data_IF_548192481215
#
_entry.id   IF_548192481215
#
_cell.length_a   1.000
_cell.length_b   1.000
_cell.length_c   1.000
_cell.angle_alpha   90.00
_cell.angle_beta   90.00
_cell.angle_gamma   90.00
#
_symmetry.space_group_name_H-M   'P 1'
#
loop_
_entity.id
_entity.type
_entity.pdbx_description
1 polymer ?
#
# COMPACT_ATOMS: atom_id res chain seq x y z
N UNK A 1 21.41 -1.85 40.41
CA UNK A 1 21.19 -2.51 41.69
C UNK A 1 19.40 -2.28 42.11
N UNK A 2 18.91 -3.01 41.83
CA UNK A 2 17.65 -3.55 42.59
C UNK A 2 17.06 -2.84 42.93
N UNK A 3 15.67 -3.03 42.69
CA UNK A 3 14.49 -3.93 42.94
C UNK A 3 13.74 -3.96 44.27
N UNK A 4 12.49 -3.40 43.88
CA UNK A 4 11.07 -4.37 44.20
C UNK A 4 10.21 -3.55 44.71
N UNK A 5 8.81 -3.81 44.46
CA UNK A 5 7.89 -3.99 45.35
C UNK A 5 6.70 -4.79 44.34
N UNK A 6 6.10 -5.65 44.57
CA UNK A 6 5.20 -6.74 43.68
C UNK A 6 3.59 -5.46 44.16
N UNK A 7 3.10 -6.94 43.93
CA UNK A 7 1.32 -6.37 43.71
C UNK A 7 0.96 -7.29 44.69
N UNK A 8 -0.57 -7.00 45.84
CA UNK A 8 -0.60 -7.55 46.87
C UNK A 8 -2.07 -8.66 46.07
N UNK A 9 -1.81 -9.80 46.93
CA UNK A 9 -2.89 -10.92 46.51
C UNK A 9 -4.08 -10.94 47.45
N UNK A 10 -5.56 -11.05 47.69
CA UNK A 10 -6.27 -11.25 48.55
C UNK A 10 -6.78 -12.66 48.18
N UNK A 11 -7.19 -13.66 49.09
CA UNK A 11 -8.37 -14.80 49.09
C UNK A 11 -9.41 -14.35 50.19
N UNK A 12 -10.50 -15.25 49.99
CA UNK A 12 -11.65 -15.09 50.93
C UNK A 12 -12.36 -16.56 50.82
N UNK A 13 -12.35 -17.28 51.46
CA UNK A 13 -12.94 -19.11 51.98
C UNK A 13 -14.22 -19.00 52.38
N UNK A 14 -14.89 -19.78 51.96
CA UNK A 14 -16.28 -20.48 52.14
C UNK A 14 -17.26 -20.17 53.50
N UNK A 15 -17.97 -20.70 53.83
CA UNK A 15 -18.77 -22.06 53.35
C UNK A 15 -19.87 -22.85 53.61
N UNK A 16 -20.12 -23.74 52.96
CA UNK A 16 -20.90 -25.36 53.09
C UNK A 16 -22.52 -24.96 53.11
N UNK A 17 -23.16 -25.65 51.86
CA UNK A 17 -23.98 -26.09 52.49
C UNK A 17 -24.52 -27.44 51.97
N UNK A 18 -24.73 -28.78 52.73
CA UNK A 18 -25.39 -30.30 52.46
C UNK A 18 -26.87 -30.19 51.88
N UNK A 19 -26.63 -31.21 50.55
CA UNK A 19 -27.82 -31.78 50.61
C UNK A 19 -28.24 -32.83 49.47
N UNK A 20 -28.69 -34.10 50.19
CA UNK A 20 -28.84 -35.91 49.34
C UNK A 20 -29.03 -35.87 48.33
N UNK A 21 -28.72 -36.91 47.31
CA UNK A 21 -30.04 -38.12 46.85
C UNK A 21 -29.42 -38.06 45.38
N UNK A 22 -29.17 -39.70 45.34
CA UNK A 22 -29.35 -40.31 44.30
C UNK A 22 -28.16 -40.15 43.37
N UNK A 23 -27.31 -41.03 42.20
CA UNK A 23 -27.84 -42.26 42.61
C UNK A 23 -28.06 -43.29 41.52
N UNK A 24 -26.32 -43.28 40.34
CA UNK A 24 -26.36 -44.51 39.31
C UNK A 24 -24.74 -44.66 39.02
N UNK A 25 -24.36 -45.51 39.67
CA UNK A 25 -22.98 -46.39 38.96
C UNK A 25 -22.95 -47.55 38.21
N UNK A 26 -21.78 -46.83 36.73
CA UNK A 26 -21.86 -47.55 35.88
C UNK A 26 -20.66 -48.89 36.55
N UNK A 27 -20.99 -50.27 36.51
CA UNK A 27 -19.60 -50.98 37.07
C UNK A 27 -18.67 -50.68 35.55
N UNK A 28 -17.00 -51.00 36.09
CA UNK A 28 -16.18 -51.12 35.76
C UNK A 28 -15.81 -53.30 35.72
N UNK A 29 -16.13 -53.73 34.51
CA UNK A 29 -15.37 -55.06 34.16
C UNK A 29 -13.75 -55.20 34.59
N UNK A 30 -13.50 -56.04 35.72
CA UNK A 30 -12.35 -56.54 35.09
C UNK A 30 -12.48 -58.17 35.03
N UNK A 31 -11.56 -58.68 33.89
CA UNK A 31 -11.03 -59.83 33.97
C UNK A 31 -9.80 -60.24 34.44
N UNK A 32 -9.94 -61.61 35.23
CA UNK A 32 -8.76 -62.24 35.49
C UNK A 32 -7.34 -62.50 35.07
N UNK A 33 -5.89 -62.52 35.38
CA UNK A 33 -5.08 -63.48 35.44
C UNK A 33 -5.34 -64.34 34.47
N UNK A 34 -4.74 -64.85 33.19
CA UNK A 34 -3.51 -66.28 33.01
C UNK A 34 -2.36 -65.54 32.36
N UNK A 35 -1.46 -66.63 32.97
CA UNK A 35 -0.06 -66.64 32.81
C UNK A 35 0.53 -67.00 31.16
N UNK A 36 1.10 -65.89 30.44
CA UNK A 36 2.11 -66.79 29.72
C UNK A 36 3.34 -65.85 29.87
N UNK A 37 4.64 -66.45 29.71
CA UNK A 37 5.73 -66.26 30.00
C UNK A 37 6.42 -66.53 28.51
N UNK A 38 6.55 -65.05 27.87
CA UNK A 38 7.35 -65.04 26.30
C UNK A 38 8.06 -64.07 26.62
N UNK A 39 9.09 -64.44 26.37
CA UNK A 39 10.52 -63.55 26.32
C UNK A 39 10.69 -63.07 25.74
N UNK A 40 10.32 -61.25 25.80
CA UNK A 40 10.89 -60.85 24.68
C UNK A 40 11.45 -59.63 25.22
N UNK A 41 13.20 -60.03 24.62
CA UNK A 41 14.35 -58.49 24.89
C UNK A 41 14.09 -57.16 24.73
N UNK A 42 13.45 -56.19 25.90
CA UNK A 42 13.13 -54.64 25.55
C UNK A 42 14.39 -53.86 25.60
N UNK A 43 15.26 -53.73 24.37
CA UNK A 43 16.11 -53.17 23.70
C UNK A 43 15.20 -51.84 24.18
N UNK A 44 15.42 -51.09 25.14
CA UNK A 44 15.13 -49.38 25.33
C UNK A 44 15.67 -48.84 24.45
N UNK A 45 15.19 -48.42 23.40
CA UNK A 45 15.97 -47.43 22.42
C UNK A 45 14.88 -45.84 23.17
N UNK A 46 16.01 -45.09 23.79
CA UNK A 46 16.22 -44.19 24.12
C UNK A 46 16.00 -43.14 22.65
N UNK A 47 14.58 -43.09 22.59
CA UNK A 47 14.59 -41.86 21.52
C UNK A 47 15.06 -40.51 21.99
N UNK A 48 16.52 -40.14 21.50
CA UNK A 48 16.63 -38.66 21.81
C UNK A 48 15.94 -38.24 20.36
N UNK A 49 15.06 -36.83 21.03
CA UNK A 49 14.69 -35.94 19.86
C UNK A 49 15.66 -35.68 19.28
N UNK A 50 15.27 -36.32 17.28
CA UNK A 50 16.14 -36.05 16.50
C UNK A 50 15.49 -34.64 16.53
N UNK A 51 16.53 -34.04 16.61
CA UNK A 51 16.19 -32.08 16.12
C UNK A 51 16.53 -32.31 14.90
N UNK A 52 15.11 -32.06 14.20
CA UNK A 52 15.20 -32.14 12.81
C UNK A 52 16.56 -30.74 11.87
N UNK A 53 17.50 -31.55 11.70
CA UNK A 53 18.10 -30.63 10.87
C UNK A 53 17.95 -30.33 9.26
N UNK A 54 17.77 -29.41 9.67
CA UNK A 54 16.82 -28.30 7.89
C UNK A 54 18.32 -28.85 7.30
N UNK A 55 18.44 -29.77 6.50
CA UNK A 55 19.55 -29.30 5.28
C UNK A 55 19.04 -28.68 4.38
N UNK A 56 19.54 -27.46 4.44
CA UNK A 56 19.91 -26.03 3.72
C UNK A 56 20.26 -24.95 4.27
N UNK A 57 21.48 -25.11 3.72
CA UNK A 57 22.66 -24.32 4.57
C UNK A 57 22.34 -22.38 3.83
N UNK A 58 22.03 -22.16 4.68
CA UNK A 58 21.65 -20.73 4.70
C UNK A 58 22.63 -20.50 5.88
N UNK A 59 23.40 -19.48 5.98
CA UNK A 59 24.15 -18.71 6.88
C UNK A 59 22.99 -18.13 7.70
N UNK A 60 23.05 -18.47 9.20
CA UNK A 60 22.17 -16.90 9.39
C UNK A 60 22.07 -15.43 9.09
N UNK A 61 21.34 -14.60 9.14
CA UNK A 61 21.17 -13.49 8.22
C UNK A 61 22.20 -12.56 9.33
N UNK A 62 22.97 -11.81 8.57
CA UNK A 62 23.94 -11.35 9.44
C UNK A 62 23.56 -10.02 10.28
N UNK A 63 21.59 -9.18 10.11
CA UNK A 63 20.88 -8.98 11.33
C UNK A 63 19.75 -10.21 11.06
N UNK A 64 19.85 -10.51 12.48
CA UNK A 64 19.05 -11.14 13.04
C UNK A 64 17.59 -10.62 13.00
N UNK A 65 16.29 -10.94 13.07
CA UNK A 65 15.48 -11.01 13.33
C UNK A 65 15.04 -10.48 14.74
N UNK A 66 16.56 -10.41 15.87
CA UNK A 66 15.72 -10.45 16.87
C UNK A 66 16.75 -9.22 17.33
N UNK A 67 17.28 -8.63 16.63
CA UNK A 67 18.21 -7.38 16.02
C UNK A 67 17.48 -6.03 16.04
N UNK A 68 16.58 -5.71 16.78
CA UNK A 68 15.63 -4.80 16.72
C UNK A 68 16.20 -3.28 15.96
N UNK A 69 17.55 -2.80 16.39
CA UNK A 69 18.32 -1.57 16.12
C UNK A 69 18.52 -1.78 14.84
N UNK A 70 19.39 -3.07 14.33
CA UNK A 70 19.96 -3.21 12.75
C UNK A 70 18.47 -3.43 11.91
N UNK A 71 17.72 -3.76 12.39
CA UNK A 71 16.57 -3.79 11.06
C UNK A 71 15.94 -2.64 11.36
N UNK A 72 15.67 -1.80 12.11
CA UNK A 72 15.22 -0.26 11.90
C UNK A 72 16.46 0.40 11.09
N UNK A 73 17.75 0.37 11.57
CA UNK A 73 19.03 1.38 10.68
C UNK A 73 18.78 0.49 8.97
N UNK A 74 18.63 -1.16 9.10
CA UNK A 74 18.15 -1.54 7.34
C UNK A 74 17.62 -0.72 6.71
N UNK A 75 16.25 -0.72 7.62
CA UNK A 75 14.87 0.11 6.65
C UNK A 75 14.67 1.46 6.73
N UNK A 76 15.47 2.19 7.53
CA UNK A 76 15.70 3.95 7.24
C UNK A 76 16.60 4.07 6.31
N UNK A 77 18.02 3.47 6.52
CA UNK A 77 18.57 3.46 5.32
C UNK A 77 18.60 3.09 4.07
N UNK A 78 17.55 1.86 4.15
CA UNK A 78 17.17 1.72 2.50
C UNK A 78 16.28 2.55 2.45
N UNK A 79 15.25 3.19 2.82
CA UNK A 79 14.59 4.30 2.14
C UNK A 79 15.00 5.70 1.96
N UNK A 80 16.46 6.22 3.02
CA UNK A 80 17.36 6.95 2.80
C UNK A 80 17.80 7.11 1.08
N UNK A 81 18.06 5.56 0.89
CA UNK A 81 18.64 5.70 -0.57
C UNK A 81 17.97 5.29 -1.35
N UNK A 82 16.35 5.04 -1.28
CA UNK A 82 15.29 4.98 -2.37
C UNK A 82 15.09 6.82 -2.45
N UNK A 83 15.23 7.53 -1.88
CA UNK A 83 14.66 9.17 -1.91
C UNK A 83 15.86 9.45 -2.51
N UNK A 84 16.74 9.52 -1.85
CA UNK A 84 18.24 9.88 -2.50
C UNK A 84 18.68 9.93 -3.93
N UNK A 85 18.04 8.16 -4.22
CA UNK A 85 18.58 7.70 -5.47
C UNK A 85 17.52 8.34 -6.78
N UNK A 86 16.32 8.51 -6.16
CA UNK A 86 15.61 9.03 -7.17
C UNK A 86 15.86 10.49 -7.44
N UNK A 87 16.09 11.17 -6.05
CA UNK A 87 16.62 12.82 -6.36
C UNK A 87 17.84 12.98 -7.02
N UNK A 88 18.82 12.37 -7.05
CA UNK A 88 20.22 12.64 -7.10
C UNK A 88 20.92 11.85 -8.45
N UNK A 89 20.35 10.52 -9.09
CA UNK A 89 20.54 9.57 -10.30
C UNK A 89 19.68 9.45 -11.06
N UNK A 90 19.89 9.40 -12.33
CA UNK A 90 19.80 9.51 -13.64
C UNK A 90 19.00 8.37 -13.53
N UNK A 91 19.64 6.94 -12.97
CA UNK A 91 18.93 5.52 -13.26
C UNK A 91 18.03 5.71 -11.83
N UNK A 92 17.75 6.47 -10.77
CA UNK A 92 16.44 6.41 -9.28
C UNK A 92 15.54 6.93 -10.44
N UNK A 93 15.81 8.36 -10.68
CA UNK A 93 14.94 8.99 -11.50
C UNK A 93 13.69 7.84 -12.55
N UNK A 94 14.49 7.04 -12.97
CA UNK A 94 14.02 6.52 -13.80
C UNK A 94 13.41 5.38 -13.01
N UNK A 95 13.64 4.71 -12.43
CA UNK A 95 12.99 3.29 -11.90
C UNK A 95 12.28 3.88 -10.49
N UNK A 96 12.08 5.34 -10.10
CA UNK A 96 11.64 5.27 -8.92
C UNK A 96 12.05 5.26 -7.51
N UNK A 97 12.45 5.84 -6.55
CA UNK A 97 12.54 5.95 -5.10
C UNK A 97 12.08 4.31 -4.58
N UNK A 98 10.67 4.48 -4.91
CA UNK A 98 10.01 3.19 -4.38
C UNK A 98 10.56 1.79 -4.70
N UNK A 99 11.02 1.73 -5.86
CA UNK A 99 11.58 0.44 -6.93
C UNK A 99 12.59 0.20 -6.28
N UNK A 100 13.68 1.08 -5.80
CA UNK A 100 14.64 0.75 -5.45
C UNK A 100 14.74 0.52 -3.84
N UNK A 101 14.19 1.09 -3.02
CA UNK A 101 13.99 0.51 -2.00
C UNK A 101 13.48 -1.26 -1.54
N UNK A 102 12.34 -1.14 -2.98
CA UNK A 102 11.90 -2.54 -2.92
C UNK A 102 12.78 -3.72 -3.27
N UNK A 103 13.47 -3.41 -4.66
CA UNK A 103 14.74 -3.89 -5.16
C UNK A 103 16.73 -4.55 -3.67
N UNK A 104 16.58 -2.99 -2.96
CA UNK A 104 17.15 -3.24 -1.74
C UNK A 104 17.00 -4.18 -0.95
N UNK A 105 15.84 -3.82 -0.33
CA UNK A 105 14.69 -5.22 0.52
C UNK A 105 15.60 -6.20 0.01
N UNK A 106 15.15 -6.94 -1.03
CA UNK A 106 14.77 -8.20 -1.97
C UNK A 106 16.13 -8.70 -1.80
N UNK A 107 17.03 -7.72 -2.63
CA UNK A 107 18.33 -8.08 -2.87
C UNK A 107 19.10 -8.27 -0.97
N UNK A 108 18.59 -7.69 0.01
CA UNK A 108 19.45 -7.74 1.12
C UNK A 108 18.56 -9.20 2.12
N UNK A 109 17.34 -9.35 1.55
CA UNK A 109 17.13 -10.57 2.27
C UNK A 109 17.19 -12.00 1.59
N UNK A 110 17.38 -11.89 -0.05
CA UNK A 110 17.99 -12.81 -0.49
C UNK A 110 19.86 -13.33 -0.60
N UNK A 111 20.01 -12.35 0.04
CA UNK A 111 21.74 -12.57 -0.26
C UNK A 111 21.77 -12.86 1.93
N UNK A 112 20.96 -12.81 2.27
CA UNK A 112 21.06 -12.50 3.74
C UNK A 112 21.65 -12.18 4.80
N UNK A 113 21.33 -10.67 4.53
CA UNK A 113 21.88 -9.65 5.13
C UNK A 113 20.63 -10.08 6.14
N UNK A 114 19.66 -9.58 6.21
CA UNK A 114 18.42 -9.64 6.88
C UNK A 114 17.68 -10.54 6.99
N UNK A 115 16.99 -11.09 8.35
CA UNK A 115 15.93 -11.70 8.23
C UNK A 115 14.45 -10.97 7.63
N UNK A 116 13.65 -12.29 7.06
CA UNK A 116 12.03 -11.65 6.16
C UNK A 116 11.00 -11.77 7.01
N UNK A 117 11.35 -11.79 8.34
CA UNK A 117 10.02 -12.03 9.53
C UNK A 117 10.51 -11.02 10.87
N UNK A 118 11.11 -9.97 10.58
CA UNK A 118 11.70 -9.27 11.60
C UNK A 118 10.04 -8.58 12.56
N UNK A 119 10.14 -8.51 13.73
CA UNK A 119 9.32 -7.66 14.06
C UNK A 119 8.81 -6.58 13.98
N UNK A 120 10.12 -5.58 13.49
CA UNK A 120 9.94 -4.20 13.02
C UNK A 120 9.10 -3.83 11.55
N UNK A 121 9.14 -5.13 10.93
CA UNK A 121 8.20 -5.75 9.37
C UNK A 121 6.80 -5.13 9.99
N UNK A 122 6.65 -5.98 11.25
CA UNK A 122 5.18 -5.99 11.39
C UNK A 122 4.54 -4.22 11.88
N UNK A 123 5.36 -4.18 12.73
CA UNK A 123 5.13 -2.53 13.14
C UNK A 123 4.86 -1.76 11.49
N UNK A 124 5.55 -1.63 10.39
CA UNK A 124 5.51 -1.03 9.55
C UNK A 124 4.15 -1.20 8.61
N UNK A 125 3.83 -2.70 8.80
CA UNK A 125 2.59 -2.78 8.52
C UNK A 125 1.69 -2.32 9.28
N UNK A 126 1.37 -2.48 10.46
CA UNK A 126 0.22 -2.56 10.98
C UNK A 126 -0.17 -0.88 11.79
N UNK A 127 1.13 0.17 11.33
CA UNK A 127 1.33 1.46 11.84
C UNK A 127 1.50 2.93 11.13
N UNK A 128 2.88 2.01 10.59
CA UNK A 128 3.49 3.16 9.62
C UNK A 128 2.62 3.45 8.02
N UNK A 129 1.95 2.34 7.16
CA UNK A 129 1.64 2.11 6.43
C UNK A 129 0.60 3.02 6.18
N UNK A 130 -0.87 2.68 7.45
CA UNK A 130 -1.94 3.29 7.40
C UNK A 130 -1.68 4.88 7.75
N UNK A 131 -0.45 5.04 8.31
CA UNK A 131 -0.58 6.16 8.68
C UNK A 131 0.20 7.05 7.75
N UNK A 132 0.47 7.25 6.79
CA UNK A 132 0.91 7.13 5.46
C UNK A 132 -0.19 8.14 4.84
N UNK A 133 -1.31 7.42 4.71
CA UNK A 133 -2.04 7.42 4.17
C UNK A 133 -3.35 8.98 4.51
N UNK A 134 -3.31 9.46 5.87
CA UNK A 134 -4.13 10.59 6.46
C UNK A 134 -2.72 12.00 6.02
N UNK A 135 -1.54 11.23 6.34
CA UNK A 135 -0.55 12.53 5.89
C UNK A 135 -0.75 12.98 4.27
N UNK A 136 -0.99 12.10 3.52
CA UNK A 136 -0.93 12.72 1.83
C UNK A 136 -2.54 13.14 1.40
N UNK A 137 -3.31 12.65 2.31
CA UNK A 137 -4.69 13.22 2.04
C UNK A 137 -4.86 14.43 3.03
N UNK A 138 -3.78 15.06 3.44
CA UNK A 138 -4.89 16.45 3.92
C UNK A 138 -4.93 17.59 3.40
N UNK A 139 -4.77 16.93 1.86
CA UNK A 139 -5.21 18.16 0.88
C UNK A 139 -6.20 17.92 0.32
N UNK A 140 -6.89 16.92 0.48
CA UNK A 140 -8.23 16.13 -0.49
C UNK A 140 -9.07 16.75 0.09
N UNK A 141 -9.34 18.14 -0.43
CA UNK A 141 -10.56 19.26 0.03
C UNK A 141 -11.59 18.76 -1.57
N UNK A 142 -12.35 18.15 -1.30
CA UNK A 142 -12.95 17.79 -2.53
C UNK A 142 -14.33 18.84 -3.17
N UNK A 143 -14.53 19.84 -1.93
CA UNK A 143 -15.42 20.69 -2.54
C UNK A 143 -14.53 21.77 -3.58
N UNK A 144 -12.65 21.73 -3.34
CA UNK A 144 -12.02 22.44 -4.21
C UNK A 144 -11.78 21.91 -5.22
N UNK A 145 -11.82 20.78 -5.11
CA UNK A 145 -11.61 19.53 -6.42
C UNK A 145 -12.87 20.11 -7.30
N UNK A 146 -14.12 19.65 -6.46
CA UNK A 146 -14.96 19.75 -7.84
C UNK A 146 -15.35 21.68 -8.07
N UNK A 147 -15.10 22.63 -7.71
CA UNK A 147 -15.45 23.93 -8.31
C UNK A 147 -13.49 24.18 -9.08
N UNK A 148 -12.90 24.18 -8.87
CA UNK A 148 -11.75 24.04 -9.66
C UNK A 148 -10.95 23.22 -10.65
N UNK A 149 -10.98 22.27 -10.50
CA UNK A 149 -11.30 21.16 -11.76
C UNK A 149 -11.42 21.40 -13.28
N UNK A 150 -12.79 22.00 -13.01
CA UNK A 150 -13.85 22.33 -14.24
C UNK A 150 -13.58 21.03 -15.56
N UNK A 151 -13.41 21.36 -16.56
CA UNK A 151 -13.46 20.76 -17.85
C UNK A 151 -13.14 19.26 -17.39
N UNK A 152 -11.81 19.51 -17.18
CA UNK A 152 -10.43 18.56 -16.56
C UNK A 152 -11.07 17.52 -15.89
N UNK A 153 -12.17 17.51 -14.79
CA UNK A 153 -12.79 16.85 -13.99
C UNK A 153 -13.52 15.46 -14.96
N UNK A 154 -14.20 16.49 -15.66
CA UNK A 154 -15.17 15.05 -16.93
C UNK A 154 -13.89 14.56 -17.79
N UNK A 155 -12.80 14.81 -18.19
CA UNK A 155 -11.30 13.97 -18.86
C UNK A 155 -11.38 13.35 -17.64
N UNK A 156 -10.69 13.52 -16.57
CA UNK A 156 -10.35 12.07 -15.22
C UNK A 156 -11.71 11.36 -15.16
N UNK A 157 -12.70 11.93 -15.15
CA UNK A 157 -13.32 10.61 -14.66
C UNK A 157 -13.66 9.63 -15.78
N UNK A 158 -13.91 10.32 -17.07
CA UNK A 158 -13.40 9.44 -18.26
C UNK A 158 -12.43 8.55 -18.16
N UNK A 159 -11.45 8.75 -17.72
CA UNK A 159 -10.28 8.31 -17.50
C UNK A 159 -10.28 6.77 -16.33
N UNK A 160 -10.63 7.55 -15.61
CA UNK A 160 -11.17 6.73 -14.29
C UNK A 160 -12.31 5.69 -14.74
N UNK A 161 -13.04 5.64 -15.40
CA UNK A 161 -14.18 4.75 -16.24
C UNK A 161 -13.21 3.90 -17.25
N UNK A 162 -12.27 4.52 -18.03
CA UNK A 162 -11.58 3.86 -18.96
C UNK A 162 -10.23 2.65 -18.43
N UNK A 163 -10.36 3.06 -17.27
CA UNK A 163 -9.17 2.21 -16.61
C UNK A 163 -9.74 1.06 -15.76
N UNK A 164 -11.01 1.41 -16.08
CA UNK A 164 -11.72 0.11 -14.57
C UNK A 164 -12.00 -0.37 -16.18
N UNK A 165 -12.65 0.05 -17.00
CA UNK A 165 -12.81 -0.87 -18.20
C UNK A 165 -11.65 -1.70 -19.32
N UNK A 166 -10.71 -1.17 -18.97
CA UNK A 166 -9.45 -1.71 -19.06
C UNK A 166 -8.35 -2.56 -18.54
N UNK A 167 -9.34 -2.64 -16.91
CA UNK A 167 -8.91 -3.77 -16.11
C UNK A 167 -9.80 -4.91 -16.20
N UNK A 168 -11.39 -4.74 -16.41
CA UNK A 168 -12.27 -5.61 -17.00
C UNK A 168 -11.33 -6.72 -18.03
N UNK A 169 -11.47 -5.77 -19.12
CA UNK A 169 -10.49 -6.19 -20.25
C UNK A 169 -9.22 -7.00 -20.73
N UNK A 170 -8.17 -6.57 -19.69
CA UNK A 170 -7.12 -6.76 -19.57
C UNK A 170 -7.25 -8.20 -18.72
N UNK A 171 -8.49 -8.39 -17.28
CA UNK A 171 -8.27 -9.48 -16.94
C UNK A 171 -8.98 -10.78 -17.31
N UNK A 172 -9.86 -10.45 -18.73
CA UNK A 172 -10.12 -11.55 -19.59
C UNK A 172 -8.95 -11.93 -20.58
N UNK A 173 -8.74 -11.22 -20.71
CA UNK A 173 -7.44 -11.13 -21.99
C UNK A 173 -6.17 -12.13 -21.64
N UNK A 174 -5.36 -11.20 -20.12
CA UNK A 174 -4.42 -12.01 -19.64
C UNK A 174 -4.60 -12.86 -18.80
N UNK A 175 -4.59 -14.43 -18.82
CA UNK A 175 -4.56 -15.23 -17.96
C UNK A 175 -3.43 -15.26 -17.03
N UNK A 176 -3.63 -14.61 -15.60
CA UNK A 176 -2.81 -14.39 -14.80
C UNK A 176 -2.80 -15.74 -13.33
N UNK A 177 -2.34 -16.81 -14.74
CA UNK A 177 -2.63 -18.16 -13.74
C UNK A 177 -1.27 -18.16 -12.40
N UNK A 178 0.05 -17.80 -12.94
CA UNK A 178 1.18 -17.69 -11.87
C UNK A 178 0.69 -16.52 -10.70
N UNK A 179 -0.60 -16.12 -10.98
CA UNK A 179 -0.88 -15.78 -9.30
C UNK A 179 -1.96 -16.10 -8.68
N UNK A 180 -2.13 -17.45 -8.88
CA UNK A 180 -3.59 -18.00 -8.79
C UNK A 180 -4.61 -17.45 -8.33
N UNK A 181 -5.07 -17.53 -6.82
CA UNK A 181 -6.29 -17.17 -6.10
C UNK A 181 -6.23 -15.64 -5.73
N UNK A 182 -4.74 -15.38 -6.12
CA UNK A 182 -4.77 -13.54 -6.12
C UNK A 182 -4.81 -12.29 -7.19
N UNK A 183 -5.12 -13.45 -7.98
CA UNK A 183 -4.98 -12.61 -9.62
C UNK A 183 -6.14 -11.80 -9.41
N UNK A 184 -7.26 -11.63 -9.30
CA UNK A 184 -8.19 -10.29 -9.19
C UNK A 184 -8.00 -9.74 -8.02
N UNK A 185 -7.48 -9.57 -7.00
CA UNK A 185 -6.93 -8.80 -6.08
C UNK A 185 -5.90 -7.93 -6.67
N UNK A 186 -4.88 -8.92 -7.15
CA UNK A 186 -3.98 -7.84 -8.32
C UNK A 186 -4.30 -6.52 -8.98
N UNK A 187 -5.69 -7.58 -10.31
CA UNK A 187 -5.98 -6.64 -10.75
C UNK A 187 -6.77 -5.39 -9.90
N UNK A 188 -7.72 -5.63 -8.72
CA UNK A 188 -8.07 -4.77 -8.33
C UNK A 188 -7.43 -3.96 -7.73
N UNK A 189 -5.92 -3.93 -7.48
CA UNK A 189 -4.78 -3.06 -7.12
C UNK A 189 -4.59 -2.39 -7.97
N UNK A 190 -4.47 -2.83 -9.30
CA UNK A 190 -3.55 -2.49 -10.23
C UNK A 190 -4.58 -1.39 -10.83
N UNK A 191 -5.93 -1.96 -10.93
CA UNK A 191 -6.86 -0.94 -11.06
C UNK A 191 -7.10 0.72 -10.33
N UNK A 192 -6.90 0.89 -9.01
CA UNK A 192 -6.93 1.53 -8.00
C UNK A 192 -5.57 2.35 -8.16
N UNK A 193 -4.39 1.64 -8.75
CA UNK A 193 -2.97 2.20 -8.98
C UNK A 193 -3.08 3.44 -10.10
N UNK A 194 -3.88 2.87 -11.45
CA UNK A 194 -3.82 3.25 -12.37
C UNK A 194 -5.18 4.32 -12.32
N UNK A 195 -5.94 5.13 -11.15
CA UNK A 195 -6.85 5.73 -11.04
C UNK A 195 -5.87 6.91 -9.71
N UNK A 196 -5.92 6.32 -8.91
CA UNK A 196 -5.23 7.23 -7.89
C UNK A 196 -3.89 6.81 -7.25
N UNK A 197 -2.56 6.40 -8.42
CA UNK A 197 -1.07 6.13 -7.34
C UNK A 197 -1.18 5.55 -6.78
N UNK A 198 0.51 4.92 -6.34
CA UNK A 198 1.17 3.67 -5.56
C UNK A 198 0.28 3.68 -4.47
N UNK A 199 -0.41 4.53 -3.45
CA UNK A 199 -0.95 4.49 -1.91
C UNK A 199 -2.20 4.02 -1.98
N UNK A 200 -3.07 3.82 -3.45
CA UNK A 200 -4.32 2.99 -3.36
C UNK A 200 -4.03 1.48 -4.13
N UNK A 201 -3.11 1.37 -4.65
CA UNK A 201 -2.45 0.06 -5.10
C UNK A 201 -1.87 -0.71 -3.74
N UNK A 202 -1.42 -0.47 -2.69
CA UNK A 202 -0.95 -0.51 -1.08
C UNK A 202 -2.18 -0.97 -0.54
N UNK A 203 -3.02 -0.20 -0.34
CA UNK A 203 -4.27 -0.22 0.46
C UNK A 203 -5.20 -1.00 0.06
N UNK A 204 -5.83 -1.36 -1.35
CA UNK A 204 -5.82 -2.32 -2.12
C UNK A 204 -5.84 -3.95 -1.87
N UNK A 205 -3.97 -3.52 -2.14
CA UNK A 205 -3.61 -5.16 -1.96
C UNK A 205 -3.70 -5.30 -0.10
N UNK A 206 -3.30 -4.70 0.06
CA UNK A 206 -3.66 -4.59 2.26
C UNK A 206 -4.97 -5.45 2.67
N UNK A 207 -6.17 -4.52 2.05
CA UNK A 207 -7.41 -4.53 1.84
C UNK A 207 -7.72 -6.02 1.40
N UNK A 208 -7.66 -6.52 0.19
CA UNK A 208 -7.44 -8.02 -0.10
C UNK A 208 -6.90 -8.90 0.38
N UNK A 209 -5.98 -8.96 0.98
CA UNK A 209 -4.91 -9.63 1.12
C UNK A 209 -3.71 -10.26 0.50
N UNK A 210 -3.34 -9.48 -0.08
CA UNK A 210 -2.22 -9.96 -1.59
C UNK A 210 -0.90 -10.17 -0.94
N UNK A 211 -0.02 -11.14 -0.65
CA UNK A 211 1.25 -11.40 -0.79
C UNK A 211 2.18 -10.32 -0.42
N UNK A 212 2.91 -9.91 0.52
CA UNK A 212 4.20 -8.99 -0.16
C UNK A 212 5.39 -9.20 -1.17
N UNK A 213 5.29 -10.27 -1.50
CA UNK A 213 5.71 -10.96 -2.63
C UNK A 213 5.01 -10.44 -3.98
N UNK A 214 3.65 -10.59 -4.14
CA UNK A 214 3.11 -10.14 -5.24
C UNK A 214 3.14 -9.05 -4.93
N UNK A 215 2.95 -8.17 -4.08
CA UNK A 215 3.03 -6.75 -4.22
C UNK A 215 4.02 -6.24 -4.31
N UNK A 216 5.38 -6.15 -4.23
CA UNK A 216 6.55 -6.49 -4.61
C UNK A 216 6.80 -6.77 -6.09
N UNK A 217 6.29 -7.64 -6.59
CA UNK A 217 6.21 -7.88 -8.18
C UNK A 217 5.24 -7.18 -8.92
N UNK A 218 4.23 -6.42 -8.41
CA UNK A 218 3.14 -5.57 -8.94
C UNK A 218 3.33 -4.26 -9.14
N UNK A 219 4.51 -3.87 -7.75
CA UNK A 219 5.19 -2.54 -8.45
C UNK A 219 6.75 -2.38 -9.00
N UNK A 220 6.56 -3.60 -9.30
CA UNK A 220 8.29 -3.63 -10.12
C UNK A 220 7.57 -3.22 -11.36
N UNK A 221 6.47 -4.51 -11.82
CA UNK A 221 5.75 -3.98 -13.09
C UNK A 221 5.57 -3.00 -13.33
N UNK A 222 4.32 -2.37 -12.61
CA UNK A 222 3.82 -1.37 -12.90
C UNK A 222 5.13 -0.04 -12.96
N UNK A 223 5.98 0.31 -12.14
CA UNK A 223 7.27 1.11 -12.72
C UNK A 223 7.49 1.10 -13.77
N UNK A 224 8.09 -0.21 -14.73
CA UNK A 224 8.04 0.00 -15.92
C UNK A 224 7.16 0.44 -16.81
N UNK A 225 5.90 -0.26 -16.72
CA UNK A 225 4.67 0.02 -17.16
C UNK A 225 4.29 1.78 -17.64
N UNK A 226 4.44 2.52 -15.61
CA UNK A 226 4.13 4.19 -15.94
C UNK A 226 5.45 4.53 -16.68
N UNK A 227 7.02 4.19 -16.40
CA UNK A 227 8.16 4.61 -17.32
C UNK A 227 7.12 4.73 -18.75
N UNK A 228 6.76 3.52 -19.41
CA UNK A 228 6.51 3.64 -21.63
C UNK A 228 5.23 4.47 -21.43
N UNK A 229 4.11 4.27 -20.19
CA UNK A 229 3.52 4.65 -20.42
C UNK A 229 3.52 6.87 -20.64
N UNK A 230 4.30 7.39 -19.46
CA UNK A 230 5.02 8.50 -19.32
C UNK A 230 5.15 9.02 -20.83
N UNK A 231 6.49 8.36 -21.28
CA UNK A 231 7.05 8.12 -22.31
C UNK A 231 5.96 8.56 -23.57
N UNK A 232 5.14 7.70 -23.98
CA UNK A 232 4.00 7.67 -24.57
C UNK A 232 3.28 8.81 -24.97
N UNK A 233 2.92 9.40 -23.43
CA UNK A 233 2.15 10.23 -22.97
C UNK A 233 2.94 11.62 -23.54
N UNK A 234 4.18 12.04 -23.51
CA UNK A 234 4.91 12.99 -23.45
C UNK A 234 4.85 13.18 -25.30
N UNK A 235 5.18 12.14 -25.42
CA UNK A 235 5.34 11.97 -26.87
C UNK A 235 4.09 12.65 -28.11
N UNK A 236 2.84 12.19 -27.55
CA UNK A 236 1.39 12.11 -27.75
C UNK A 236 1.51 13.77 -27.38
N UNK A 237 2.01 14.32 -25.96
CA UNK A 237 2.20 15.74 -26.52
C UNK A 237 2.52 16.97 -27.14
N UNK A 238 3.82 15.95 -27.83
CA UNK A 238 4.86 16.77 -28.27
C UNK A 238 4.63 17.70 -29.10
N UNK A 239 3.52 17.45 -29.91
CA UNK A 239 2.61 18.50 -31.63
C UNK A 239 1.84 19.51 -30.66
N UNK A 240 1.54 19.43 -29.34
CA UNK A 240 0.58 20.36 -28.61
C UNK A 240 1.52 21.90 -28.66
N UNK A 241 0.99 22.88 -28.90
CA UNK A 241 1.84 24.30 -28.54
C UNK A 241 1.57 24.49 -27.09
N UNK A 242 2.23 25.18 -26.40
CA UNK A 242 2.67 25.60 -25.58
C UNK A 242 0.68 26.67 -24.90
N UNK A 243 0.45 27.43 -23.68
CA UNK A 243 -0.01 28.48 -23.70
C UNK A 243 0.72 29.68 -23.82
N UNK A 244 -0.03 30.83 -24.73
CA UNK A 244 0.29 31.76 -24.50
C UNK A 244 0.53 32.42 -23.06
N UNK A 245 1.71 33.63 -22.94
CA UNK A 245 2.38 34.02 -22.02
C UNK A 245 0.84 34.93 -21.49
N UNK A 246 -0.21 34.70 -21.25
CA UNK A 246 -1.61 35.78 -20.97
C UNK A 246 -1.74 35.03 -19.47
N UNK A 247 -1.82 35.71 -18.40
CA UNK A 247 -1.81 35.50 -16.68
C UNK A 247 -1.17 34.41 -16.10
N UNK A 248 0.42 35.32 -15.22
CA UNK A 248 0.77 34.05 -14.18
C UNK A 248 -0.35 33.97 -13.43
N UNK A 249 -0.86 33.00 -13.79
CA UNK A 249 -1.70 32.07 -12.34
C UNK A 249 -0.29 32.38 -11.66
N UNK A 250 0.49 32.87 -10.69
CA UNK A 250 1.58 32.69 -9.96
C UNK A 250 0.81 31.22 -9.06
N UNK A 251 1.21 30.18 -9.32
CA UNK A 251 1.28 28.96 -8.51
C UNK A 251 2.99 29.12 -8.03
N UNK A 252 2.51 29.78 -6.71
CA UNK A 252 3.66 29.08 -5.72
C UNK A 252 3.90 27.72 -6.22
N UNK A 253 4.86 27.60 -7.23
CA UNK A 253 5.61 25.91 -6.42
C UNK A 253 5.84 25.80 -4.84
N UNK A 254 5.26 24.62 -4.42
CA UNK A 254 5.48 24.20 -3.19
C UNK A 254 6.63 24.41 -3.01
N UNK A 255 7.39 25.23 -2.71
CA UNK A 255 8.49 26.05 -2.28
C UNK A 255 8.57 25.19 -0.82
N UNK A 256 9.33 24.16 -0.69
CA UNK A 256 9.59 24.55 0.69
C UNK A 256 10.41 25.66 1.37
N UNK A 257 9.15 26.62 1.95
CA UNK A 257 10.06 27.82 2.14
C UNK A 257 9.17 27.18 3.87
N UNK A 258 10.72 27.08 4.75
CA UNK A 258 10.73 26.83 5.58
C UNK A 258 10.36 28.31 6.73
N UNK A 259 9.33 28.41 6.80
CA UNK A 259 9.21 28.98 8.41
C UNK A 259 9.65 28.14 9.59
N UNK A 260 10.96 28.42 9.56
CA UNK A 260 11.61 27.17 10.60
C UNK A 260 11.24 27.07 12.19
N UNK A 261 10.11 28.02 12.32
CA UNK A 261 9.41 27.86 13.67
C UNK A 261 8.23 27.15 13.76
N UNK A 262 7.33 27.43 12.76
CA UNK A 262 6.36 26.89 12.85
C UNK A 262 6.00 25.76 11.95
N UNK A 263 7.01 25.11 11.61
CA UNK A 263 7.50 24.04 10.60
C UNK A 263 7.75 22.41 11.65
N UNK A 264 7.96 22.73 13.00
CA UNK A 264 8.15 21.62 13.80
C UNK A 264 6.82 21.01 14.68
N UNK A 265 6.67 22.13 15.18
CA UNK A 265 4.59 22.20 15.46
C UNK A 265 3.87 21.90 14.65
N UNK A 266 3.79 21.83 13.56
CA UNK A 266 2.72 21.49 12.42
C UNK A 266 2.69 19.72 11.69
N UNK A 267 4.45 19.52 11.98
CA UNK A 267 4.74 18.61 11.73
C UNK A 267 4.21 17.64 12.66
N UNK A 268 4.51 17.76 14.03
CA UNK A 268 4.39 17.01 15.29
C UNK A 268 2.29 17.23 15.28
N UNK A 269 1.88 18.32 15.11
CA UNK A 269 0.31 17.95 14.75
C UNK A 269 -0.42 17.05 13.91
N UNK A 270 0.29 17.20 12.57
CA UNK A 270 -0.01 16.45 11.22
C UNK A 270 0.59 15.00 12.08
N UNK A 271 1.25 14.47 12.74
CA UNK A 271 1.46 13.11 13.24
C UNK A 271 0.39 12.86 14.47
N UNK A 272 0.05 13.70 14.83
CA UNK A 272 -0.80 13.05 16.09
C UNK A 272 -2.41 13.16 15.20
N UNK A 273 -2.78 13.77 14.32
CA UNK A 273 -4.34 14.08 13.88
C UNK A 273 -4.32 12.91 13.07
N UNK A 274 -2.92 12.45 12.00
CA UNK A 274 -3.07 10.97 11.36
C UNK A 274 -3.08 10.00 12.12
N UNK A 275 -2.51 9.80 13.50
CA UNK A 275 -2.66 8.92 14.28
C UNK A 275 -3.99 8.80 14.81
N UNK A 276 -4.92 9.79 15.45
CA UNK A 276 -6.21 10.22 15.45
C UNK A 276 -7.31 9.27 14.87
N UNK A 277 -6.99 9.98 13.53
CA UNK A 277 -7.31 9.50 12.33
C UNK A 277 -7.13 7.91 11.66
N UNK A 278 -6.17 7.46 12.41
CA UNK A 278 -5.86 5.99 12.21
C UNK A 278 -6.48 5.12 12.89
N UNK A 279 -6.87 5.57 14.50
CA UNK A 279 -7.29 5.31 15.62
C UNK A 279 -8.97 5.25 15.52
N UNK A 280 -9.80 6.35 15.13
CA UNK A 280 -11.13 6.24 14.43
C UNK A 280 -11.44 5.51 13.44
N UNK A 281 -10.55 5.29 12.18
CA UNK A 281 -10.90 4.38 11.16
C UNK A 281 -10.85 2.78 11.53
N UNK A 282 -9.79 2.37 12.37
CA UNK A 282 -9.58 1.26 13.34
C UNK A 282 -11.37 0.73 13.65
N UNK A 283 -11.14 1.87 14.95
CA UNK A 283 -12.62 1.56 15.61
C UNK A 283 -13.99 1.50 14.51
N UNK A 284 -13.86 2.39 13.51
CA UNK A 284 -15.14 2.81 12.91
C UNK A 284 -15.37 1.30 12.07
N UNK A 285 -14.17 0.43 11.63
CA UNK A 285 -13.80 -0.44 10.60
C UNK A 285 -14.44 -1.74 11.93
N UNK A 286 -13.81 -1.38 13.13
CA UNK A 286 -14.52 -2.68 14.23
C UNK A 286 -15.46 -2.35 14.10
N UNK A 287 -16.29 -1.41 14.31
CA UNK A 287 -17.85 -1.67 14.96
C UNK A 287 -18.80 -2.12 13.34
N UNK A 288 -18.44 -1.26 12.64
CA UNK A 288 -19.13 -1.89 11.19
C UNK A 288 -18.65 -3.26 10.96
N UNK A 289 -17.96 -4.16 11.33
CA UNK A 289 -17.19 -5.68 11.05
C UNK A 289 -17.14 -6.08 9.76
N UNK A 290 -16.38 -4.68 9.05
CA UNK A 290 -15.55 -4.78 7.54
C UNK A 290 -14.51 -4.87 7.80
N UNK A 291 -14.50 -6.59 7.51
CA UNK A 291 -13.19 -6.97 7.11
C UNK A 291 -12.08 -6.27 5.84
N UNK A 292 -10.71 -6.07 6.59
CA UNK A 292 -10.06 -5.46 5.68
C UNK A 292 -10.68 -4.01 5.27
N UNK A 293 -11.94 -3.40 5.59
CA UNK A 293 -11.71 -1.72 5.99
C UNK A 293 -11.25 -1.08 5.96
N UNK A 294 -9.93 -1.45 6.79
CA UNK A 294 -9.28 -0.27 7.64
C UNK A 294 -8.66 0.77 7.28
N UNK A 295 -8.21 0.96 6.48
CA UNK A 295 -7.65 2.09 4.77
C UNK A 295 -8.44 2.23 4.19
N UNK A 296 -9.43 1.76 3.93
CA UNK A 296 -10.86 2.46 3.23
C UNK A 296 -11.49 3.79 4.59
N UNK A 297 -11.83 2.76 5.27
CA UNK A 297 -12.09 3.85 6.47
C UNK A 297 -11.00 5.35 7.16
N UNK A 298 -10.05 5.21 6.90
CA UNK A 298 -8.94 5.78 7.12
C UNK A 298 -9.05 6.52 5.94
N UNK A 299 -9.16 6.13 5.18
CA UNK A 299 -9.31 7.34 3.98
C UNK A 299 -10.35 8.26 4.01
N UNK A 300 -11.74 7.66 3.82
CA UNK A 300 -12.76 8.07 3.66
C UNK A 300 -12.83 9.38 5.42
N UNK A 301 -12.26 9.37 6.39
CA UNK A 301 -12.19 10.20 7.24
C UNK A 301 -11.17 11.31 7.44
N UNK A 302 -10.39 10.85 6.66
CA UNK A 302 -9.48 12.14 6.47
C UNK A 302 -9.80 13.11 5.28
N UNK A 303 -10.41 12.26 4.18
CA UNK A 303 -11.03 13.33 3.09
C UNK A 303 -12.37 13.84 3.61
N UNK A 304 -13.16 13.62 4.57
CA UNK A 304 -14.41 14.01 5.52
C UNK A 304 -13.94 15.19 6.21
N UNK A 305 -12.34 14.84 6.71
CA UNK A 305 -11.86 16.09 7.67
C UNK A 305 -11.52 16.82 6.71
N UNK A 306 -10.86 16.87 5.53
CA UNK A 306 -10.02 17.95 4.30
C UNK A 306 -10.99 18.06 3.95
N UNK A 307 -12.08 17.95 3.64
CA UNK A 307 -13.27 18.96 2.65
C UNK A 307 -14.05 19.56 3.66
N UNK A 308 -14.45 19.05 4.81
CA UNK A 308 -15.55 19.97 5.94
C UNK A 308 -14.31 21.03 6.60
N UNK A 309 -13.35 20.97 6.88
CA UNK A 309 -11.95 21.71 6.97
C UNK A 309 -11.04 22.25 6.61
N UNK A 310 -10.84 22.67 5.52
CA UNK A 310 -9.81 22.63 4.43
C UNK A 310 -8.83 23.27 5.02
N UNK A 311 -8.97 24.79 5.41
CA UNK A 311 -8.26 25.71 6.18
C UNK A 311 -7.32 25.46 7.47
N UNK A 312 -7.91 24.43 7.95
CA UNK A 312 -6.99 23.41 9.46
C UNK A 312 -6.52 22.42 9.00
N UNK A 313 -6.85 21.66 7.87
CA UNK A 313 -6.38 20.20 7.68
C UNK A 313 -5.03 20.57 6.47
N UNK A 314 -5.67 21.62 5.84
CA UNK A 314 -4.85 21.93 4.59
C UNK A 314 -3.46 22.51 4.80
N UNK A 315 -3.37 23.39 6.08
CA UNK A 315 -2.05 24.02 6.41
C UNK A 315 -1.26 22.53 7.47
N UNK A 316 -1.63 21.36 7.58
CA UNK A 316 -1.04 20.31 7.82
C UNK A 316 -0.46 19.67 6.68
N UNK A 317 -1.05 19.97 5.11
CA UNK A 317 -0.82 18.44 4.14
C UNK A 317 1.11 19.09 4.15
N UNK A 318 1.87 20.39 3.63
CA UNK A 318 2.88 19.99 2.97
C UNK A 318 3.46 19.57 4.22
N UNK A 319 3.51 19.45 5.79
CA UNK A 319 4.45 18.82 6.76
C UNK A 319 3.83 17.83 6.49
N UNK A 320 2.81 16.76 6.66
CA UNK A 320 2.37 15.56 6.13
C UNK A 320 2.70 14.91 4.91
N UNK A 321 3.14 15.41 3.97
CA UNK A 321 3.36 14.79 2.68
C UNK A 321 4.73 14.56 2.76
N UNK A 322 5.84 15.48 3.57
CA UNK A 322 7.06 14.97 3.35
C UNK A 322 7.20 13.88 4.87
N UNK A 323 6.64 13.44 5.78
CA UNK A 323 6.73 12.74 6.62
C UNK A 323 6.13 11.48 6.01
N UNK A 324 4.96 11.53 5.16
CA UNK A 324 4.72 10.25 4.12
C UNK A 324 5.29 10.28 3.31
N UNK A 325 6.39 10.60 2.41
CA UNK A 325 7.17 9.80 1.55
C UNK A 325 8.20 9.04 2.70
N UNK A 326 8.81 9.58 3.60
CA UNK A 326 9.44 8.69 4.21
C UNK A 326 8.89 7.39 4.99
N UNK A 327 7.72 7.51 5.35
CA UNK A 327 6.82 6.21 6.02
C UNK A 327 6.52 5.32 5.03
N UNK A 328 6.17 5.44 3.68
CA UNK A 328 5.98 5.13 2.54
C UNK A 328 7.26 4.35 1.99
N UNK A 329 8.35 5.22 2.15
CA UNK A 329 9.50 4.97 1.69
C UNK A 329 10.07 3.33 2.69
N UNK A 330 10.21 3.40 3.71
CA UNK A 330 10.34 2.32 4.88
C UNK A 330 9.14 1.56 5.00
N UNK A 331 7.89 2.01 4.41
CA UNK A 331 6.84 0.57 3.57
C UNK A 331 7.57 -0.27 2.47
N UNK A 332 8.13 0.66 1.88
CA UNK A 332 8.55 -0.23 0.91
C UNK A 332 9.94 -1.00 0.58
N UNK A 333 10.41 -0.42 1.83
CA UNK A 333 12.13 -1.72 2.13
C UNK A 333 11.22 -3.04 2.97
N UNK A 334 9.86 -2.57 3.73
CA UNK A 334 9.71 -3.41 3.88
C UNK A 334 8.99 -4.88 3.23
N UNK A 335 8.26 -4.34 2.22
CA UNK A 335 7.96 -5.05 0.90
C UNK A 335 8.76 -6.01 0.29
N UNK A 336 10.22 -5.50 -0.16
CA UNK A 336 11.08 -5.74 -0.05
C UNK A 336 11.78 -7.35 0.35
N UNK A 337 11.59 -6.47 1.60
CA UNK A 337 12.75 -7.84 2.49
C UNK A 337 11.95 -8.70 3.18
N UNK A 338 10.51 -8.98 2.92
CA UNK A 338 9.56 -9.68 3.03
C UNK A 338 9.09 -10.75 2.10
N UNK A 339 9.95 -9.92 0.34
CA UNK A 339 9.86 -10.66 -0.85
C UNK A 339 11.10 -11.99 -0.84
N UNK A 340 10.11 -12.59 -2.07
CA UNK A 340 11.09 -13.76 -2.45
C UNK A 340 11.32 -13.37 -4.56
N UNK A 341 12.50 -13.47 -4.07
CA UNK A 341 13.21 -13.03 -5.77
C UNK A 341 12.36 -14.00 -6.54
N UNK A 342 12.32 -15.88 -6.45
CA UNK A 342 12.06 -16.46 -7.47
C UNK A 342 10.17 -16.02 -7.45
N UNK A 343 9.58 -15.31 -6.50
CA UNK A 343 8.17 -15.55 -6.56
C UNK A 343 7.72 -14.26 -7.30
N UNK A 344 8.88 -13.45 -7.06
CA UNK A 344 8.82 -11.99 -7.85
C UNK A 344 8.96 -12.02 -9.15
N UNK A 345 9.88 -13.16 -9.78
CA UNK A 345 10.33 -13.73 -10.96
C UNK A 345 9.12 -13.83 -11.76
N UNK A 346 8.79 -15.29 -10.89
CA UNK A 346 7.65 -15.62 -11.47
C UNK A 346 6.44 -15.28 -11.96
N UNK A 347 6.02 -14.10 -11.13
CA UNK A 347 4.62 -13.21 -11.20
C UNK A 347 4.89 -12.06 -11.98
N UNK A 348 5.59 -11.18 -11.90
CA UNK A 348 5.76 -9.77 -12.96
C UNK A 348 5.81 -10.19 -14.34
N UNK A 349 6.09 -11.17 -14.75
CA UNK A 349 5.73 -11.09 -16.53
C UNK A 349 4.43 -10.82 -16.63
N UNK A 350 3.76 -12.07 -15.63
CA UNK A 350 2.00 -12.01 -16.07
C UNK A 350 1.42 -10.35 -15.60
N UNK A 351 1.81 -10.10 -13.97
CA UNK A 351 1.22 -8.78 -14.00
C UNK A 351 1.58 -7.60 -14.91
N UNK A 352 2.69 -7.89 -15.14
CA UNK A 352 3.16 -6.26 -16.27
C UNK A 352 2.43 -7.03 -17.64
N UNK A 353 2.29 -7.82 -18.51
CA UNK A 353 1.11 -8.41 -19.45
C UNK A 353 -0.16 -7.71 -19.05
N UNK A 354 -0.79 -7.81 -18.05
CA UNK A 354 -1.81 -7.61 -17.67
C UNK A 354 -1.83 -5.99 -17.72
N UNK A 355 -1.07 -5.59 -16.89
CA UNK A 355 -1.11 -4.09 -16.86
C UNK A 355 -0.71 -3.38 -18.49
N UNK A 356 -0.24 -3.46 -19.07
CA UNK A 356 0.19 -2.98 -20.65
C UNK A 356 -0.67 -2.91 -21.09
N UNK A 357 -1.88 -3.71 -21.25
CA UNK A 357 -3.06 -4.36 -21.35
C UNK A 357 -4.07 -3.39 -21.58
N UNK A 358 -4.09 -3.11 -19.85
CA UNK A 358 -5.06 -2.37 -19.41
C UNK A 358 -4.95 -0.89 -19.40
N UNK A 359 -3.27 -0.25 -19.14
CA UNK A 359 -3.18 1.07 -19.87
C UNK A 359 -3.11 1.49 -21.04
N UNK A 360 -2.99 0.17 -22.03
CA UNK A 360 -2.91 0.94 -23.86
C UNK A 360 -4.47 0.66 -23.70
N UNK A 361 -5.82 0.05 -22.81
CA UNK A 361 -7.11 0.08 -23.21
C UNK A 361 -7.55 1.63 -22.45
N UNK A 362 -7.19 1.69 -21.58
CA UNK A 362 -6.97 3.43 -20.79
C UNK A 362 -7.00 4.20 -21.39
N UNK A 363 -5.90 4.09 -22.31
CA UNK A 363 -5.39 5.93 -22.88
C UNK A 363 -6.16 5.69 -24.74
N UNK A 364 -6.31 4.68 -25.32
CA UNK A 364 -7.36 4.42 -26.64
C UNK A 364 -8.67 4.80 -25.79
N UNK A 365 -9.07 4.30 -24.54
CA UNK A 365 -10.41 5.13 -24.45
C UNK A 365 -10.87 6.02 -23.97
N UNK A 366 -9.55 6.17 -23.22
CA UNK A 366 -9.52 8.47 -22.71
C UNK A 366 -9.72 9.11 -23.94
N UNK A 367 -8.51 9.01 -24.90
CA UNK A 367 -8.39 9.62 -25.85
C UNK A 367 -9.49 9.49 -27.32
N UNK A 368 -9.81 8.51 -27.47
CA UNK A 368 -11.10 7.79 -28.43
C UNK A 368 -12.42 8.61 -27.97
N UNK A 369 -12.94 7.93 -26.88
CA UNK A 369 -13.96 8.11 -26.03
C UNK A 369 -13.81 9.97 -25.99
N UNK A 370 -12.88 10.30 -25.41
CA UNK A 370 -12.72 12.00 -25.20
C UNK A 370 -12.74 12.77 -26.11
N UNK A 371 -12.36 12.67 -27.15
CA UNK A 371 -12.28 12.87 -29.03
C UNK A 371 -13.76 12.95 -29.13
N UNK A 372 -14.42 11.34 -29.08
CA UNK A 372 -15.96 11.92 -29.71
C UNK A 372 -16.30 12.39 -29.07
N UNK A 373 -16.52 12.76 -27.68
CA UNK A 373 -17.41 13.76 -26.93
C UNK A 373 -16.42 15.29 -27.00
N UNK A 374 -16.09 15.83 -28.06
CA UNK A 374 -15.42 16.68 -27.87
C UNK A 374 -14.60 17.50 -27.06
N UNK A 375 -13.97 16.64 -26.27
CA UNK A 375 -12.67 16.95 -24.92
C UNK A 375 -11.93 17.79 -26.17
N UNK A 376 -11.41 19.05 -25.11
CA UNK A 376 -9.66 18.92 -25.66
C UNK A 376 -8.62 18.05 -25.15
N UNK A 377 -7.93 17.75 -26.41
CA UNK A 377 -6.64 16.49 -26.26
C UNK A 377 -5.20 17.17 -25.08
N UNK A 378 -5.35 18.73 -24.91
CA UNK A 378 -4.65 18.71 -23.78
C UNK A 378 -4.91 18.40 -22.18
N UNK A 379 -6.34 18.65 -22.40
CA UNK A 379 -7.06 18.11 -21.03
C UNK A 379 -7.26 16.42 -21.05
N UNK A 380 -7.69 15.66 -21.96
CA UNK A 380 -7.73 14.64 -22.00
C UNK A 380 -5.73 13.74 -21.45
N UNK A 381 -4.83 14.52 -21.85
CA UNK A 381 -3.50 14.14 -21.57
C UNK A 381 -2.98 14.09 -20.01
N UNK A 382 -3.45 15.74 -19.87
CA UNK A 382 -3.43 15.65 -18.33
C UNK A 382 -4.27 15.04 -17.65
N UNK A 383 -5.54 14.48 -17.37
CA UNK A 383 -6.34 14.38 -17.04
C UNK A 383 -5.89 12.43 -16.68
N UNK A 384 -5.66 11.77 -17.84
CA UNK A 384 -4.71 10.79 -18.33
C UNK A 384 -3.55 10.30 -17.55
N UNK A 385 -2.84 11.36 -17.09
CA UNK A 385 -1.35 11.85 -16.78
C UNK A 385 -1.67 11.53 -15.17
N UNK A 386 -3.29 12.50 -14.78
CA UNK A 386 -3.66 12.58 -13.05
C UNK A 386 -3.91 10.99 -12.65
N UNK A 387 -4.69 10.64 -13.52
CA UNK A 387 -5.10 8.97 -13.02
C UNK A 387 -4.04 8.17 -13.27
N UNK A 388 -3.25 8.19 -14.08
CA UNK A 388 -1.88 7.14 -13.60
C UNK A 388 -1.06 7.44 -12.57
N UNK A 389 -0.48 8.81 -12.84
CA UNK A 389 0.86 9.35 -12.20
C UNK A 389 0.30 9.75 -10.91
N UNK A 390 -1.43 10.49 -10.48
CA UNK A 390 -1.67 11.27 -9.64
C UNK A 390 -1.20 12.88 -9.97
N UNK A 391 -0.88 13.53 -8.56
CA UNK A 391 -0.74 14.83 -8.59
C UNK A 391 0.23 15.31 -8.89
N UNK A 392 1.55 14.80 -8.79
CA UNK A 392 2.99 15.21 -8.88
C UNK A 392 3.53 15.08 -10.62
N UNK A 393 3.16 14.29 -11.00
CA UNK A 393 3.06 14.05 -13.04
C UNK A 393 2.71 14.56 -13.57
N UNK A 394 1.48 14.93 -13.16
CA UNK A 394 0.52 15.97 -13.65
C UNK A 394 0.56 17.20 -13.85
N UNK A 395 0.97 17.78 -13.06
CA UNK A 395 1.70 19.02 -12.36
C UNK A 395 3.12 19.17 -13.37
N UNK A 396 4.07 18.28 -13.60
CA UNK A 396 5.07 18.00 -13.80
C UNK A 396 5.02 18.12 -15.56
N UNK A 397 4.03 16.91 -15.95
CA UNK A 397 3.87 17.52 -17.63
C UNK A 397 3.09 18.81 -18.03
N UNK A 398 2.07 19.58 -17.17
CA UNK A 398 1.74 20.80 -17.40
C UNK A 398 2.80 21.74 -17.34
N UNK A 399 3.45 21.43 -17.14
CA UNK A 399 4.72 22.33 -15.97
C UNK A 399 5.85 22.57 -17.46
N UNK A 400 6.24 21.18 -17.54
CA UNK A 400 7.24 20.73 -18.85
C UNK A 400 6.62 21.30 -20.21
N UNK A 401 5.28 21.14 -20.10
CA UNK A 401 4.42 21.67 -21.34
C UNK A 401 4.16 23.11 -21.21
N UNK A 402 3.91 24.17 -20.62
CA UNK A 402 3.53 25.43 -20.71
C UNK A 402 2.38 25.19 -20.78
N UNK A 403 1.44 24.55 -19.86
CA UNK A 403 0.42 24.40 -19.65
C UNK A 403 -0.04 25.10 -17.97
N UNK A 404 0.36 26.22 -18.01
CA UNK A 404 -0.02 26.76 -17.13
C UNK A 404 -1.50 27.10 -16.28
N UNK A 405 -2.76 26.89 -17.39
CA UNK A 405 -3.39 26.77 -16.61
C UNK A 405 -4.07 25.63 -15.79
N UNK A 406 -3.71 24.38 -16.46
CA UNK A 406 -3.95 22.88 -16.02
C UNK A 406 -2.89 22.56 -14.87
N UNK A 407 -1.98 23.15 -14.28
CA UNK A 407 -1.21 22.70 -13.29
C UNK A 407 -2.26 22.61 -12.15
N UNK A 408 -2.75 23.53 -11.48
CA UNK A 408 -3.67 23.40 -10.86
C UNK A 408 -4.65 22.17 -10.66
N UNK A 409 -5.50 22.23 -11.28
CA UNK A 409 -6.77 21.25 -12.08
C UNK A 409 -6.12 19.88 -12.32
N UNK A 410 -4.95 19.73 -12.74
CA UNK A 410 -4.16 17.95 -12.94
C UNK A 410 -3.49 17.99 -11.26
N UNK A 411 -3.28 18.66 -10.70
CA UNK A 411 -3.00 18.71 -9.09
C UNK A 411 -4.46 17.52 -8.86
N UNK A 412 -5.56 18.60 -8.68
CA UNK A 412 -6.75 18.56 -7.80
C UNK A 412 -7.56 16.88 -8.31
N UNK A 413 -7.43 17.16 -9.30
CA UNK A 413 -7.83 15.88 -10.17
C UNK A 413 -7.27 14.37 -9.71
N UNK A 414 -5.68 14.68 -9.89
CA UNK A 414 -4.87 13.40 -9.07
C UNK A 414 -5.24 13.69 -7.53
N UNK A 415 -5.61 14.63 -6.67
CA UNK A 415 -5.84 14.17 -5.74
C UNK A 415 -7.37 13.69 -4.95
N UNK A 416 -8.27 13.74 -6.07
CA UNK A 416 -9.46 13.12 -6.37
C UNK A 416 -9.15 11.41 -6.70
N UNK A 417 -8.50 11.29 -7.70
CA UNK A 417 -7.73 9.77 -7.80
C UNK A 417 -7.50 9.01 -6.20
N UNK A 418 -6.81 9.79 -5.91
CA UNK A 418 -6.28 9.38 -4.59
C UNK A 418 -7.52 9.13 -3.33
N UNK A 419 -8.33 9.69 -3.33
CA UNK A 419 -9.52 10.32 -2.36
C UNK A 419 -10.50 8.54 -2.63
N UNK A 420 -10.62 8.48 -4.13
CA UNK A 420 -11.67 7.17 -4.74
C UNK A 420 -11.31 6.19 -4.86
N UNK A 421 -9.93 5.95 -5.49
CA UNK A 421 -9.72 4.53 -6.18
C UNK A 421 -9.87 3.64 -5.71
N UNK A 422 -9.12 3.28 -3.83
CA UNK A 422 -8.94 2.48 -3.04
C UNK A 422 -10.64 2.08 -3.19
N UNK A 423 -11.90 2.83 -2.80
CA UNK A 423 -12.77 2.14 -2.95
C UNK A 423 -13.65 1.67 -4.16
N UNK A 424 -12.89 2.29 -5.05
CA UNK A 424 -13.53 1.57 -7.04
C UNK A 424 -12.65 0.61 -6.88
N UNK A 425 -11.33 0.18 -6.66
CA UNK A 425 -10.64 -0.94 -6.72
C UNK A 425 -11.43 -2.61 -5.75
N UNK A 426 -11.57 -1.62 -4.70
CA UNK A 426 -12.33 -2.97 -3.63
C UNK A 426 -13.75 -3.13 -4.20
N UNK A 427 -14.59 -2.26 -4.50
CA UNK A 427 -15.49 -2.50 -4.95
C UNK A 427 -15.66 -3.64 -5.94
N UNK A 428 -15.44 -2.91 -7.16
CA UNK A 428 -15.07 -3.19 -8.37
C UNK A 428 -14.13 -5.11 -8.58
N UNK A 429 -13.55 -5.25 -7.63
CA UNK A 429 -12.84 -6.41 -7.43
C UNK A 429 -13.79 -6.98 -6.64
N UNK A 430 -14.17 -6.94 -6.06
CA UNK A 430 -15.04 -8.24 -5.11
C UNK A 430 -16.27 -8.27 -5.92
N UNK A 431 -16.97 -7.29 -6.46
CA UNK A 431 -18.67 -7.29 -7.19
C UNK A 431 -18.23 -7.93 -9.00
N UNK A 432 -17.11 -7.71 -9.39
CA UNK A 432 -16.87 -8.21 -10.35
C UNK A 432 -15.61 -9.09 -11.16
N UNK A 433 -14.33 -8.54 -10.25
CA UNK A 433 -13.16 -9.85 -11.12
C UNK A 433 -13.50 -10.71 -10.17
N UNK A 434 -13.77 -10.90 -8.96
CA UNK A 434 -13.77 -11.94 -8.03
C UNK A 434 -14.40 -13.17 -9.23
N UNK A 435 -15.86 -12.30 -9.90
CA UNK A 435 -16.93 -13.34 -10.55
C UNK A 435 -16.50 -13.92 -11.89
N UNK A 436 -15.46 -13.22 -12.60
CA UNK A 436 -15.21 -13.35 -13.84
C UNK A 436 -14.45 -14.09 -14.43
#
# INVERSE_FOLDING_TARGET
MASVFAPASASATAPLLHRHGGGVRVAIARPSSSSWRGNVHRRRLRRRPISALSCGGRHPPLVPASDHWGNWTFLVSTAALGIWSEQRTPVGKALSGALVSVLVGLAASSAGVVASDAPAYRVVLDYLLPLAIPLLLFRADLRRVLRSTGALLLAFLLGSAATTAGTAVAFLLVPMRSLGPDSWKVAAALMSRHIGGAVNYVAVSEALGVSPSVLAAGLAADNIICALYFTTLFALAAKIPKEDAGHPFGVEQPAVAGDGNTSNLRSAVAMAAAFAICKAGKLATAALGIRGGSLPCITAIVVALATVFPSQVGKLAPAGEAMAVILMQVFFAVVGANGSVGNVLNTTPSIFAFAFVQISVHLLLTLGVGRLLGIDRKLLLIASNANVGGPTTACGMATAKGWTSLVVPGILAGILGIAIATFMGIAFGVLVLKHI
#
